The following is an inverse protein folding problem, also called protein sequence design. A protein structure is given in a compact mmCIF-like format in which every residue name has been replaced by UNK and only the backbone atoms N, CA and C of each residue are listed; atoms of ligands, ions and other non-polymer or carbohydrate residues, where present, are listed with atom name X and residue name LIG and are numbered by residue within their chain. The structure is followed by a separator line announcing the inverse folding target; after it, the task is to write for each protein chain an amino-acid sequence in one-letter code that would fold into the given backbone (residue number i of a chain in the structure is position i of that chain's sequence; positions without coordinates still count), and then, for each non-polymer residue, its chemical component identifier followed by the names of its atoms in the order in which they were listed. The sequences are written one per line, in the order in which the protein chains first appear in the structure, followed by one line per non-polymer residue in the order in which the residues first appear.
data_IF_421357374203
#
_entry.id   IF_421357374203
#
_cell.length_a   1.000
_cell.length_b   1.000
_cell.length_c   1.000
_cell.angle_alpha   90.00
_cell.angle_beta   90.00
_cell.angle_gamma   90.00
#
_symmetry.space_group_name_H-M   'P 1'
#
loop_
_entity.id
_entity.type
_entity.pdbx_description
1 polymer ?
#
# COMPACT_ATOMS: atom_id res chain seq x y z
N UNK A 1 14.49 -2.52 -28.79
CA UNK A 1 14.91 -2.16 -27.26
C UNK A 1 14.21 -0.94 -27.05
N UNK A 2 14.38 -0.18 -28.41
CA UNK A 2 13.30 1.07 -28.11
C UNK A 2 12.04 1.32 -28.18
N UNK A 3 11.55 0.10 -29.04
CA UNK A 3 10.00 0.07 -29.55
C UNK A 3 8.94 -0.28 -28.16
N UNK A 4 9.79 -0.83 -27.26
CA UNK A 4 9.05 -1.72 -26.20
C UNK A 4 9.07 -0.37 -25.24
N UNK A 5 10.60 0.37 -24.75
CA UNK A 5 10.42 1.86 -23.86
C UNK A 5 9.56 2.85 -24.40
N UNK A 6 9.27 2.99 -25.64
CA UNK A 6 8.28 3.81 -26.09
C UNK A 6 6.69 3.84 -26.53
N UNK A 7 6.74 2.44 -26.00
CA UNK A 7 5.18 1.62 -25.50
C UNK A 7 5.08 2.11 -24.21
N UNK A 8 5.94 2.28 -23.64
CA UNK A 8 5.73 2.16 -22.44
C UNK A 8 5.84 3.24 -21.82
N UNK A 9 5.95 4.39 -22.26
CA UNK A 9 5.97 5.60 -22.17
C UNK A 9 5.08 6.25 -22.91
N UNK A 10 4.42 5.51 -23.81
CA UNK A 10 2.75 6.08 -24.49
C UNK A 10 2.07 5.71 -23.19
N UNK A 11 1.75 4.73 -22.90
CA UNK A 11 1.10 4.00 -21.59
C UNK A 11 1.26 4.61 -20.94
N UNK A 12 2.15 5.26 -19.93
CA UNK A 12 1.96 6.14 -19.28
C UNK A 12 1.57 7.29 -18.77
N UNK A 13 2.00 7.76 -20.33
CA UNK A 13 1.24 9.41 -20.27
C UNK A 13 -0.12 9.50 -20.67
N UNK A 14 -0.65 8.09 -21.51
CA UNK A 14 -2.35 7.93 -21.48
C UNK A 14 -2.80 7.80 -20.16
N UNK A 15 -1.90 7.37 -19.41
CA UNK A 15 -3.07 6.57 -18.18
C UNK A 15 -2.74 8.07 -16.77
N UNK A 16 -1.42 8.33 -17.05
CA UNK A 16 -1.44 9.59 -15.76
C UNK A 16 -1.68 11.04 -16.59
N UNK A 17 -1.37 11.08 -17.36
CA UNK A 17 -0.78 12.90 -18.32
C UNK A 17 -2.72 12.78 -18.29
N UNK A 18 -2.94 12.19 -19.46
CA UNK A 18 -4.24 12.19 -20.73
C UNK A 18 -5.18 11.76 -19.91
N UNK A 19 -5.86 11.44 -18.98
CA UNK A 19 -6.66 11.33 -18.23
C UNK A 19 -6.96 12.22 -16.64
N UNK A 20 -5.95 13.19 -16.73
CA UNK A 20 -6.07 14.63 -15.69
C UNK A 20 -7.18 15.17 -16.12
N UNK A 21 -8.32 14.79 -14.78
CA UNK A 21 -9.79 16.32 -15.05
C UNK A 21 -10.13 16.12 -13.27
N UNK A 22 -10.91 17.08 -12.77
CA UNK A 22 -11.23 17.19 -12.03
C UNK A 22 -11.68 16.03 -11.19
N UNK A 23 -12.35 14.95 -11.20
CA UNK A 23 -12.70 13.41 -10.91
C UNK A 23 -11.61 12.48 -10.24
N UNK A 24 -10.49 12.87 -11.21
CA UNK A 24 -8.94 12.24 -10.99
C UNK A 24 -8.41 12.71 -10.03
N UNK A 25 -8.39 14.52 -9.87
CA UNK A 25 -8.00 15.10 -8.45
C UNK A 25 -8.54 14.52 -7.60
N UNK A 26 -9.90 14.89 -7.47
CA UNK A 26 -10.85 13.57 -6.62
C UNK A 26 -10.57 13.04 -6.01
N UNK A 27 -10.92 11.86 -6.88
CA UNK A 27 -10.19 10.80 -6.41
C UNK A 27 -8.61 10.48 -5.81
N UNK A 28 -7.72 11.22 -5.90
CA UNK A 28 -6.34 11.41 -5.61
C UNK A 28 -6.57 12.28 -3.95
N UNK A 29 -7.74 13.10 -4.09
CA UNK A 29 -8.00 13.66 -2.70
C UNK A 29 -8.49 12.51 -2.00
N UNK A 30 -9.59 11.63 -2.59
CA UNK A 30 -10.74 10.73 -1.50
C UNK A 30 -9.28 9.28 -1.02
N UNK A 31 -8.27 9.19 -2.30
CA UNK A 31 -7.07 7.87 -1.89
C UNK A 31 -6.53 8.61 -0.98
N UNK A 32 -6.08 9.75 -0.89
CA UNK A 32 -4.84 10.49 0.52
C UNK A 32 -6.08 10.75 2.02
N UNK A 33 -7.03 10.62 1.93
CA UNK A 33 -7.96 10.29 2.62
C UNK A 33 -8.24 9.09 3.65
N UNK A 34 -8.04 8.25 2.49
CA UNK A 34 -8.48 6.51 3.05
C UNK A 34 -7.12 6.39 3.65
N UNK A 35 -5.86 6.38 2.95
CA UNK A 35 -4.94 6.53 3.23
C UNK A 35 -4.45 6.63 4.98
N UNK A 36 -5.31 8.03 4.90
CA UNK A 36 -4.71 8.80 5.74
C UNK A 36 -5.05 7.88 7.42
N UNK A 37 -6.00 7.52 7.15
CA UNK A 37 -7.10 6.26 8.26
C UNK A 37 -5.65 5.70 8.95
N UNK A 38 -4.61 4.65 8.08
CA UNK A 38 -3.34 3.97 8.48
C UNK A 38 -2.93 4.89 9.00
N UNK A 39 -2.46 6.07 8.71
CA UNK A 39 -1.74 7.19 9.50
C UNK A 39 -1.61 7.53 10.44
N UNK A 40 -3.29 7.89 10.53
CA UNK A 40 -3.64 8.44 12.15
C UNK A 40 -3.65 6.85 12.81
N UNK A 41 -3.92 6.18 12.58
CA UNK A 41 -4.07 4.78 13.18
C UNK A 41 -2.46 4.71 14.24
N UNK A 42 -1.26 4.42 12.81
CA UNK A 42 0.10 4.60 13.25
C UNK A 42 0.40 5.19 14.36
N UNK A 43 0.12 6.35 14.49
CA UNK A 43 -0.09 7.85 15.19
C UNK A 43 -0.24 7.21 16.90
N UNK A 44 -1.46 6.84 16.91
CA UNK A 44 -2.32 6.60 17.78
C UNK A 44 -1.44 5.39 18.61
N UNK A 45 -1.16 4.19 17.89
CA UNK A 45 -0.73 3.10 18.09
C UNK A 45 0.84 3.66 18.56
N UNK A 46 1.75 4.45 17.74
CA UNK A 46 2.88 5.08 18.33
C UNK A 46 2.72 5.33 19.85
N UNK A 47 2.10 6.50 19.96
CA UNK A 47 1.27 7.39 21.36
C UNK A 47 0.82 6.23 22.64
N UNK A 48 0.27 5.24 22.20
CA UNK A 48 -0.03 4.09 23.10
C UNK A 48 0.89 3.22 23.71
N UNK A 49 1.76 2.94 22.42
CA UNK A 49 2.76 2.23 22.38
C UNK A 49 2.34 0.74 22.27
N UNK A 50 1.28 0.14 21.89
CA UNK A 50 0.56 -0.99 21.63
C UNK A 50 0.31 -1.37 20.27
N UNK A 51 0.88 -2.12 19.70
CA UNK A 51 0.49 -2.35 18.22
C UNK A 51 -0.56 -3.48 18.18
N UNK A 52 -1.77 -3.31 17.92
CA UNK A 52 -3.09 -3.95 18.60
C UNK A 52 -3.60 -4.40 16.96
N UNK A 53 -2.57 -4.27 15.75
CA UNK A 53 -3.20 -4.19 14.85
C UNK A 53 -3.11 -5.91 14.24
N UNK A 54 -4.35 -6.92 14.10
CA UNK A 54 -3.83 -8.28 13.97
C UNK A 54 -3.00 -8.76 12.59
N UNK A 55 -2.29 -9.63 12.73
CA UNK A 55 -1.09 -9.64 11.61
C UNK A 55 -2.05 -10.21 10.22
N UNK A 56 -3.35 -10.72 10.33
CA UNK A 56 -4.04 -11.06 9.56
C UNK A 56 -4.66 -10.05 8.64
N UNK A 57 -4.59 -8.46 9.50
CA UNK A 57 -5.24 -7.39 8.63
C UNK A 57 -3.66 -7.06 7.29
N UNK A 58 -2.86 -7.24 7.81
CA UNK A 58 -1.49 -7.02 6.99
C UNK A 58 -1.83 -8.00 6.14
N UNK A 59 -2.41 -9.24 5.98
CA UNK A 59 -2.05 -10.39 5.00
C UNK A 59 -3.35 -9.75 4.16
N UNK A 60 -4.36 -9.87 4.90
CA UNK A 60 -5.28 -9.50 3.85
C UNK A 60 -5.79 -8.21 3.15
N UNK A 61 -5.00 -6.63 3.80
CA UNK A 61 -4.44 -5.77 3.10
C UNK A 61 -4.08 -6.28 1.72
N UNK A 62 -2.61 -6.77 1.81
CA UNK A 62 -1.61 -7.43 0.84
C UNK A 62 -2.07 -7.57 -0.30
N UNK A 63 -3.12 -9.13 -0.40
CA UNK A 63 -3.18 -9.51 -0.68
C UNK A 63 -4.50 -8.78 -1.87
N UNK A 64 -5.44 -8.44 -0.94
CA UNK A 64 -6.72 -7.34 -1.60
C UNK A 64 -6.10 -6.18 -2.44
N UNK A 65 -4.98 -5.75 -1.81
CA UNK A 65 -4.52 -4.54 -2.54
C UNK A 65 -3.89 -4.58 -3.67
N UNK A 66 -3.44 -5.96 -3.59
CA UNK A 66 -2.03 -6.77 -4.81
C UNK A 66 -3.28 -6.85 -6.03
N UNK A 67 -4.68 -7.23 -5.72
CA UNK A 67 -5.53 -7.96 -6.49
C UNK A 67 -6.27 -6.51 -7.24
N UNK A 68 -6.40 -5.48 -6.31
CA UNK A 68 -6.78 -4.49 -6.98
C UNK A 68 -5.65 -3.65 -7.73
N UNK A 69 -4.74 -3.38 -7.30
CA UNK A 69 -3.52 -2.78 -8.09
C UNK A 69 -3.64 -3.67 -9.73
N UNK A 70 -3.39 -4.82 -9.60
CA UNK A 70 -3.39 -6.08 -11.24
C UNK A 70 -5.04 -5.50 -11.40
N UNK A 71 -5.55 -4.93 -11.14
CA UNK A 71 -7.70 -4.52 -11.75
C UNK A 71 -6.75 -3.04 -11.89
N UNK A 72 -6.14 -2.12 -11.08
CA UNK A 72 -6.40 -0.84 -12.08
C UNK A 72 -5.36 -0.64 -13.17
N UNK A 73 -4.38 -1.19 -12.82
CA UNK A 73 -3.61 -1.49 -14.24
C UNK A 73 -4.06 -1.64 -15.53
N UNK A 74 -5.13 -2.60 -15.34
CA UNK A 74 -5.75 -3.46 -16.46
C UNK A 74 -6.58 -2.59 -16.45
N UNK A 75 -7.81 -1.87 -15.89
CA UNK A 75 -8.34 -0.64 -16.37
C UNK A 75 -7.84 0.62 -16.73
N UNK A 76 -6.38 1.23 -16.49
CA UNK A 76 -5.46 2.28 -16.64
C UNK A 76 -6.44 3.16 -15.79
N UNK A 77 -6.28 2.78 -14.88
CA UNK A 77 -7.19 3.81 -13.59
C UNK A 77 -5.76 4.56 -12.92
N UNK A 78 -5.28 5.89 -13.03
CA UNK A 78 -3.99 6.19 -12.42
C UNK A 78 -4.43 6.50 -10.72
N UNK A 79 -5.69 6.76 -10.40
CA UNK A 79 -5.99 7.34 -9.08
C UNK A 79 -5.86 5.60 -8.31
N UNK A 80 -6.51 4.22 -8.78
CA UNK A 80 -6.57 2.89 -7.97
C UNK A 80 -4.68 2.92 -8.40
N UNK A 81 -4.18 3.06 -9.29
CA UNK A 81 -2.73 2.85 -9.11
C UNK A 81 -2.14 3.02 -8.39
N UNK A 82 -1.91 4.45 -8.31
CA UNK A 82 -1.16 5.49 -6.92
C UNK A 82 -1.56 4.72 -5.53
N UNK A 83 -2.86 4.82 -5.65
CA UNK A 83 -3.63 4.51 -4.15
C UNK A 83 -2.57 3.09 -3.93
N UNK A 84 -2.92 1.97 -4.43
CA UNK A 84 -3.29 0.63 -3.77
C UNK A 84 -1.36 0.62 -3.97
N UNK A 85 -0.68 0.88 -5.10
CA UNK A 85 0.78 1.05 -5.42
C UNK A 85 1.28 0.94 -3.63
N UNK A 86 1.48 2.55 -3.29
CA UNK A 86 1.66 3.03 -2.11
C UNK A 86 0.82 2.59 -0.84
N UNK A 87 0.19 2.16 -0.54
CA UNK A 87 -0.68 1.45 0.18
C UNK A 87 0.02 -0.16 0.72
N UNK A 88 0.09 -1.19 -0.93
CA UNK A 88 1.17 -1.51 -0.91
C UNK A 88 2.95 -1.90 -0.04
N UNK A 89 3.28 -0.96 -0.54
CA UNK A 89 4.37 -0.63 0.28
C UNK A 89 4.74 -0.39 1.67
N UNK A 90 3.48 0.05 2.33
CA UNK A 90 2.99 0.35 3.66
C UNK A 90 3.05 -0.95 4.34
N UNK A 91 2.07 -1.58 3.75
CA UNK A 91 2.03 -2.98 4.19
C UNK A 91 2.72 -3.78 4.33
N UNK A 92 3.55 -4.07 3.24
CA UNK A 92 4.95 -4.98 3.21
C UNK A 92 5.49 -4.07 4.35
N UNK A 93 6.02 -2.91 4.53
CA UNK A 93 6.90 -2.60 5.97
C UNK A 93 6.06 -2.98 6.72
N UNK A 94 5.14 -3.13 6.97
CA UNK A 94 4.53 -3.00 8.34
C UNK A 94 4.70 -4.63 9.24
N UNK A 95 4.54 -5.43 8.19
CA UNK A 95 4.68 -6.73 7.94
C UNK A 95 6.10 -7.15 7.93
N UNK A 96 7.07 -6.51 7.55
CA UNK A 96 8.58 -6.70 7.78
C UNK A 96 9.05 -6.34 8.94
N UNK A 97 8.31 -5.00 9.94
CA UNK A 97 8.60 -4.71 10.90
C UNK A 97 8.16 -5.19 12.28
N UNK A 98 6.78 -6.05 11.47
CA UNK A 98 6.07 -7.30 13.03
C UNK A 98 7.03 -8.51 12.73
N UNK A 99 7.99 -8.92 11.93
CA UNK A 99 8.32 -10.04 11.81
C UNK A 99 9.72 -10.06 12.53
N UNK A 100 10.03 -8.43 12.66
CA UNK A 100 12.11 -8.18 12.87
C UNK A 100 12.02 -7.73 14.03
N UNK A 101 10.37 -7.48 14.91
CA UNK A 101 9.97 -7.16 16.00
C UNK A 101 9.38 -8.05 17.33
N UNK A 102 8.96 -9.39 16.55
CA UNK A 102 8.27 -10.34 17.09
C UNK A 102 9.46 -11.14 18.37
N UNK A 103 8.91 -10.99 19.98
CA UNK A 103 9.40 -11.81 20.75
C UNK A 103 9.52 -13.16 21.11
N UNK A 104 8.42 -13.59 19.92
CA UNK A 104 8.01 -14.88 20.02
C UNK A 104 8.67 -15.50 18.83
N UNK A 105 9.69 -15.09 18.38
CA UNK A 105 11.34 -15.93 18.04
C UNK A 105 12.41 -16.07 18.35
N UNK A 106 11.97 -15.40 19.85
CA UNK A 106 12.60 -15.83 21.19
C UNK A 106 12.83 -17.12 21.13
N UNK A 107 13.71 -18.27 20.55
CA UNK A 107 13.52 -19.64 21.58
C UNK A 107 13.32 -19.30 22.82
N UNK A 108 12.45 -19.72 23.83
CA UNK A 108 12.51 -19.80 25.77
C UNK A 108 13.31 -20.39 26.21
N UNK A 109 14.57 -19.77 26.05
CA UNK A 109 15.84 -20.58 26.70
C UNK A 109 15.46 -19.96 28.19
N UNK A 110 14.94 -21.59 28.65
CA UNK A 110 15.32 -22.56 30.05
C UNK A 110 15.06 -21.70 31.31
N UNK A 111 14.17 -21.84 31.90
CA UNK A 111 14.01 -21.24 33.30
C UNK A 111 14.76 -22.69 33.92
N UNK A 112 16.15 -21.95 34.38
CA UNK A 112 17.29 -22.69 35.21
C UNK A 112 17.02 -21.86 36.52
#
# INVERSE_FOLDING_TARGET
MSDLLARFSDWLHMVFVAQIDLWVILGFIAQALFMMRFVVQWIASERAKQSVVPVAFWFFSLGGGFLLLVYAVKRADPVFIAGQGLGLLIYLRNLVLIFRHDPAATPEKDKG
#
